data_IF_551124796069
#
_entry.id   IF_551124796069
#
_cell.length_a   1.000
_cell.length_b   1.000
_cell.length_c   1.000
_cell.angle_alpha   90.00
_cell.angle_beta   90.00
_cell.angle_gamma   90.00
#
_symmetry.space_group_name_H-M   'P 1'
#
loop_
_entity.id
_entity.type
_entity.pdbx_description
1 polymer ?
#
# COMPACT_ATOMS: atom_id res chain seq x y z
N UNK A 1 3.56 14.83 -1.56
CA UNK A 1 4.47 13.77 -1.48
C UNK A 1 3.76 13.23 -0.03
N UNK A 2 2.76 12.29 0.19
CA UNK A 2 2.20 11.81 1.41
C UNK A 2 2.63 10.43 1.83
N UNK A 3 2.86 10.76 3.60
CA UNK A 3 3.00 8.94 3.93
C UNK A 3 1.99 8.17 4.83
N UNK A 4 1.88 7.31 4.92
CA UNK A 4 0.68 6.42 5.49
C UNK A 4 1.45 4.83 5.69
N UNK A 5 0.56 4.22 6.17
CA UNK A 5 0.88 3.38 7.20
C UNK A 5 0.20 1.97 6.00
N UNK A 6 0.72 1.40 5.50
CA UNK A 6 -0.06 -0.17 5.40
C UNK A 6 -0.82 -0.81 6.23
N UNK A 7 -2.55 -0.82 5.96
CA UNK A 7 -3.56 -1.26 6.70
C UNK A 7 -3.07 -3.03 6.61
N UNK A 8 -3.87 -4.19 7.38
CA UNK A 8 -3.97 -5.26 7.23
C UNK A 8 -2.64 -5.90 6.94
N UNK A 9 -1.35 -5.47 7.34
CA UNK A 9 -0.33 -6.28 7.15
C UNK A 9 -0.49 -7.91 7.72
N UNK A 10 -1.29 -8.18 8.89
CA UNK A 10 -1.47 -9.34 9.80
C UNK A 10 -2.27 -10.23 8.57
N UNK A 11 -3.05 -9.92 7.86
CA UNK A 11 -4.11 -10.93 6.89
C UNK A 11 -3.17 -11.21 5.71
N UNK A 12 -1.75 -10.45 5.41
CA UNK A 12 -1.31 -11.37 4.24
C UNK A 12 -1.04 -12.68 4.57
N UNK A 13 -0.91 -13.66 3.74
CA UNK A 13 -1.14 -15.03 3.89
C UNK A 13 0.57 -15.48 4.03
N UNK A 14 1.25 -14.74 3.01
CA UNK A 14 2.48 -14.75 3.03
C UNK A 14 3.40 -13.48 3.49
N UNK A 15 3.91 -13.68 4.84
CA UNK A 15 4.06 -13.48 5.73
C UNK A 15 5.55 -13.03 5.37
N UNK A 16 6.57 -13.86 4.86
CA UNK A 16 8.03 -13.69 4.45
C UNK A 16 8.26 -12.89 2.93
N UNK A 17 7.17 -12.21 2.80
CA UNK A 17 7.06 -10.67 1.42
C UNK A 17 7.99 -9.60 2.64
N UNK A 18 7.48 -9.00 3.58
CA UNK A 18 7.87 -8.32 3.97
C UNK A 18 9.49 -8.64 4.60
N UNK A 19 10.16 -9.51 4.79
CA UNK A 19 11.25 -9.87 5.01
C UNK A 19 12.24 -9.42 4.21
N UNK A 20 11.53 -9.16 2.78
CA UNK A 20 12.20 -8.78 1.57
C UNK A 20 12.18 -7.35 1.55
N UNK A 21 11.37 -6.85 2.16
CA UNK A 21 11.15 -5.30 1.70
C UNK A 21 12.34 -4.51 2.37
N UNK A 22 13.04 -3.52 1.11
CA UNK A 22 13.93 -2.76 1.37
C UNK A 22 13.10 -1.04 1.46
N UNK A 23 14.08 -0.38 1.97
CA UNK A 23 13.83 1.05 1.88
C UNK A 23 13.63 1.44 0.60
N UNK A 24 12.56 2.52 0.05
CA UNK A 24 13.01 2.75 -1.45
C UNK A 24 12.03 1.59 -2.48
N UNK A 25 11.86 0.58 -2.01
CA UNK A 25 11.22 -0.79 -3.41
C UNK A 25 10.57 0.22 -3.72
N UNK A 26 10.32 -0.10 -5.27
CA UNK A 26 8.82 0.36 -5.61
C UNK A 26 7.95 -0.46 -5.12
N UNK A 27 6.34 0.26 -5.32
CA UNK A 27 5.16 -0.88 -4.92
C UNK A 27 4.19 -0.43 -5.98
N UNK A 28 3.51 -1.07 -6.11
CA UNK A 28 2.08 -0.86 -6.90
C UNK A 28 0.99 -0.56 -5.89
N UNK A 29 0.08 0.04 -6.97
CA UNK A 29 -1.27 0.32 -6.06
C UNK A 29 -2.50 -0.18 -7.27
N UNK A 30 -3.36 -0.89 -6.86
CA UNK A 30 -4.24 -1.31 -7.27
C UNK A 30 -5.62 -0.66 -6.94
N UNK A 31 -6.44 -0.49 -7.76
CA UNK A 31 -7.71 -0.08 -7.41
C UNK A 31 -8.76 -1.45 -7.11
N UNK A 32 -9.44 -1.19 -6.09
CA UNK A 32 -10.75 -2.79 -5.95
C UNK A 32 -11.68 -1.96 -5.87
N UNK A 33 -12.33 -1.20 -6.96
CA UNK A 33 -13.67 -0.34 -6.66
C UNK A 33 -15.00 -1.32 -6.07
N UNK A 34 -14.70 -2.63 -6.70
CA UNK A 34 -15.99 -3.87 -6.36
C UNK A 34 -15.60 -4.18 -4.99
N UNK A 35 -14.82 -3.56 -4.09
CA UNK A 35 -14.44 -4.59 -2.85
C UNK A 35 -15.87 -4.13 -1.74
N UNK A 36 -16.41 -5.27 -1.43
CA UNK A 36 -17.49 -5.13 -0.76
C UNK A 36 -17.25 -4.94 0.68
N UNK A 37 -15.95 -4.03 1.51
CA UNK A 37 -16.17 -3.81 2.74
C UNK A 37 -16.07 -1.98 2.43
N UNK A 38 -15.18 -1.86 1.19
CA UNK A 38 -14.64 -0.20 1.00
C UNK A 38 -14.36 0.23 -0.29
N UNK A 39 -14.91 0.90 -1.14
CA UNK A 39 -15.24 1.17 -2.72
C UNK A 39 -14.28 1.80 -2.77
N UNK A 40 -13.30 2.49 -2.01
CA UNK A 40 -12.42 3.31 -1.78
C UNK A 40 -11.09 2.57 -1.44
N UNK A 41 -11.35 1.16 -1.55
CA UNK A 41 -9.90 -0.04 -1.43
C UNK A 41 -9.08 -0.07 -2.74
N UNK A 42 -7.79 0.28 -2.29
CA UNK A 42 -6.35 0.42 -2.79
C UNK A 42 -5.39 -0.23 -2.15
N UNK A 43 -5.33 -2.09 -2.91
CA UNK A 43 -4.03 -2.41 -2.54
C UNK A 43 -3.04 -2.03 -2.38
N UNK A 44 -2.31 -2.39 -2.20
CA UNK A 44 -0.51 -2.53 -2.24
C UNK A 44 -0.46 -3.51 -2.29
N UNK A 45 0.59 -3.86 -3.67
CA UNK A 45 1.75 -4.96 -4.10
C UNK A 45 3.04 -4.79 -4.21
N UNK A 46 3.77 -5.78 -4.53
CA UNK A 46 5.35 -5.46 -4.49
C UNK A 46 5.32 -5.48 -5.92
N UNK A 47 6.18 -5.48 -6.97
CA UNK A 47 6.51 -5.29 -8.04
C UNK A 47 6.44 -6.92 -8.98
N UNK A 48 6.32 -7.49 -8.02
CA UNK A 48 6.03 -9.05 -8.52
C UNK A 48 4.85 -9.85 -7.83
N UNK A 49 3.91 -8.76 -7.98
CA UNK A 49 2.40 -8.68 -7.49
C UNK A 49 2.23 -9.93 -5.99
N UNK A 50 3.07 -9.52 -5.18
CA UNK A 50 2.73 -10.24 -3.73
C UNK A 50 1.97 -9.05 -3.02
N UNK A 51 0.67 -9.18 -1.98
CA UNK A 51 0.25 -8.17 -1.66
C UNK A 51 0.31 -8.23 -0.19
N UNK A 52 0.67 -7.10 -0.40
CA UNK A 52 1.28 -5.85 1.48
C UNK A 52 0.16 -5.61 2.12
N UNK A 53 -1.19 -5.31 1.88
CA UNK A 53 -2.12 -5.39 2.48
C UNK A 53 -2.75 -3.88 1.49
N UNK A 54 -3.81 -3.04 2.12
CA UNK A 54 -4.26 -2.30 1.83
C UNK A 54 -3.39 -0.28 2.10
N UNK A 55 -3.91 0.80 1.75
CA UNK A 55 -4.07 2.03 1.91
C UNK A 55 -5.15 1.84 2.99
N UNK A 56 -5.24 2.69 4.41
CA UNK A 56 -6.18 2.86 5.33
C UNK A 56 -7.05 3.26 4.39
N UNK A 57 -8.33 3.32 5.17
CA UNK A 57 -9.45 3.97 5.23
C UNK A 57 -9.35 5.17 5.38
N UNK A 58 -8.91 5.79 6.09
CA UNK A 58 -8.76 7.41 6.95
C UNK A 58 -8.13 8.25 5.76
N UNK A 59 -7.07 7.09 4.83
CA UNK A 59 -6.28 8.32 3.70
C UNK A 59 -6.11 7.94 2.48
N UNK A 60 -6.96 6.69 2.17
CA UNK A 60 -7.74 6.30 0.69
C UNK A 60 -8.66 7.40 -0.10
N UNK A 61 -8.92 7.82 0.60
CA UNK A 61 -10.50 9.05 -0.50
C UNK A 61 -9.31 9.96 -1.26
N UNK A 62 -8.56 10.44 -1.14
CA UNK A 62 -8.30 11.49 -2.13
C UNK A 62 -7.64 10.54 -3.42
N UNK A 63 -6.59 9.46 -2.82
CA UNK A 63 -6.10 8.85 -3.46
C UNK A 63 -6.61 7.87 -4.78
N UNK A 64 -8.13 7.17 -4.04
CA UNK A 64 -8.98 6.81 -4.67
C UNK A 64 -9.77 7.05 -6.62
N UNK A 65 -9.91 8.73 -6.14
CA UNK A 65 -10.52 9.36 -6.56
C UNK A 65 -9.62 9.70 -8.00
N UNK A 66 -8.30 9.91 -7.20
CA UNK A 66 -7.32 10.13 -8.58
C UNK A 66 -6.87 9.16 -9.27
N UNK A 67 -6.76 7.80 -8.92
CA UNK A 67 -6.58 6.51 -9.97
C UNK A 67 -8.31 6.26 -10.94
N UNK A 68 -8.98 6.72 -9.85
CA UNK A 68 -10.31 7.06 -11.08
C UNK A 68 -10.52 7.68 -12.17
N UNK A 69 -10.06 8.94 -11.70
CA UNK A 69 -9.49 9.65 -12.67
C UNK A 69 -8.44 9.68 -13.94
N UNK A 70 -7.87 8.37 -13.88
CA UNK A 70 -6.45 8.17 -14.72
C UNK A 70 -5.66 8.50 -13.90
N UNK A 71 -5.00 9.45 -13.27
CA UNK A 71 -3.98 9.53 -12.64
C UNK A 71 -3.10 8.69 -12.45
N UNK A 72 -1.66 8.65 -12.73
CA UNK A 72 -0.74 7.62 -12.40
C UNK A 72 -0.07 8.38 -10.58
N UNK A 73 0.03 7.44 -9.84
CA UNK A 73 0.20 7.69 -8.73
C UNK A 73 1.10 6.30 -7.98
N UNK A 74 2.42 6.52 -7.89
CA UNK A 74 3.97 6.29 -7.46
C UNK A 74 3.70 5.50 -6.11
N UNK A 75 3.93 4.70 -5.30
CA UNK A 75 4.35 4.02 -4.25
C UNK A 75 5.73 3.36 -3.70
N UNK A 76 6.42 4.36 -2.73
CA UNK A 76 7.62 3.07 -2.59
C UNK A 76 7.38 3.25 -1.04
N UNK A 77 8.33 1.78 -0.61
CA UNK A 77 8.77 1.43 1.09
C UNK A 77 9.69 2.61 1.52
N UNK A 78 8.69 3.14 2.66
CA UNK A 78 9.49 4.00 3.49
C UNK A 78 10.56 3.80 4.70
N UNK A 79 9.80 2.62 5.37
CA UNK A 79 10.16 1.47 6.39
C UNK A 79 9.39 0.36 6.25
N UNK A 80 10.06 -0.52 7.02
CA UNK A 80 9.56 -2.00 7.30
C UNK A 80 9.94 -2.37 8.29
N UNK A 81 9.26 -2.76 9.29
CA UNK A 81 9.91 -3.73 10.58
C UNK A 81 9.11 -4.12 11.55
N UNK A 82 9.76 -4.87 12.43
CA UNK A 82 8.93 -5.75 13.13
C UNK A 82 9.08 -5.95 14.62
N UNK A 83 8.49 -5.29 15.51
CA UNK A 83 8.39 -5.85 16.92
C UNK A 83 7.89 -6.79 17.65
N UNK A 84 8.46 -7.29 18.10
CA UNK A 84 8.70 -8.94 18.96
C UNK A 84 7.12 -9.86 18.02
N UNK A 85 5.93 -9.83 18.90
CA UNK A 85 4.96 -10.55 18.50
C UNK A 85 3.94 -9.69 17.38
N UNK A 86 4.29 -8.51 17.19
CA UNK A 86 3.18 -7.07 16.49
C UNK A 86 3.29 -8.08 15.13
N UNK A 87 2.42 -7.45 14.15
CA UNK A 87 2.49 -7.58 12.61
C UNK A 87 3.69 -7.08 11.94
N UNK A 88 3.67 -6.94 10.75
CA UNK A 88 4.63 -5.96 10.17
C UNK A 88 4.05 -4.83 10.41
N UNK A 89 5.22 -3.75 10.44
CA UNK A 89 4.73 -2.09 10.41
C UNK A 89 5.54 -2.18 9.02
N UNK A 90 4.91 -1.27 8.02
CA UNK A 90 5.03 -1.36 6.71
C UNK A 90 4.51 0.22 6.28
N UNK A 91 5.54 1.02 6.52
CA UNK A 91 5.63 2.88 5.92
C UNK A 91 5.38 2.89 4.59
N UNK A 92 4.97 3.42 3.91
CA UNK A 92 4.84 3.91 2.63
C UNK A 92 4.64 5.48 1.78
N UNK A 93 5.75 5.70 0.91
CA UNK A 93 5.56 7.20 0.36
C UNK A 93 4.59 6.89 -0.99
N UNK A 94 3.79 7.97 -1.28
CA UNK A 94 3.00 8.17 -2.35
C UNK A 94 2.72 9.27 -2.95
N UNK A 95 2.88 9.24 -4.06
CA UNK A 95 3.61 10.31 -4.77
C UNK A 95 2.56 10.34 -6.17
N UNK A 96 1.97 11.63 -6.55
CA UNK A 96 1.93 11.82 -7.57
C UNK A 96 2.93 12.32 -8.48
N UNK A 97 3.60 12.27 -9.54
CA UNK A 97 4.28 12.48 -11.09
C UNK A 97 3.50 13.41 -11.76
N UNK A 98 3.29 14.55 -11.41
CA UNK A 98 2.85 15.51 -12.28
C UNK A 98 3.79 15.51 -13.70
N UNK A 99 3.30 15.35 -15.16
CA UNK A 99 4.13 15.59 -16.17
C UNK A 99 3.81 17.07 -16.60
#
# INVERSE_FOLDING_TARGET
MSLTDIAGTRYVDNQDVFKRLEKNDPLLLEREADNEYDSNAIKVLTMDGEKLGYIPKSDNDIFCRLMDAGKIIHARVYSCYKENYDPWYVSIKICMIDF
#
